data_IF_103394079040
#
_entry.id   IF_103394079040
#
_cell.length_a   1.000
_cell.length_b   1.000
_cell.length_c   1.000
_cell.angle_alpha   90.00
_cell.angle_beta   90.00
_cell.angle_gamma   90.00
#
_symmetry.space_group_name_H-M   'P 1'
#
loop_
_entity.id
_entity.type
_entity.pdbx_description
1 polymer ?
#
# COMPACT_ATOMS: atom_id res chain seq x y z
N UNK A 1 -18.17 2.67 -0.84
CA UNK A 1 -19.42 1.41 -0.81
C UNK A 1 -20.09 0.91 0.33
N UNK A 2 -18.84 -0.33 0.32
CA UNK A 2 -19.15 -1.35 1.34
C UNK A 2 -19.08 -0.71 2.68
N UNK A 3 -18.02 0.25 2.82
CA UNK A 3 -17.87 0.67 4.27
C UNK A 3 -19.23 1.61 4.61
N UNK A 4 -19.77 1.92 4.08
CA UNK A 4 -21.24 3.00 3.96
C UNK A 4 -22.36 1.79 4.28
N UNK A 5 -22.44 0.49 3.87
CA UNK A 5 -23.51 -0.41 4.00
C UNK A 5 -22.83 -0.78 5.26
N UNK A 6 -21.76 -1.24 5.54
CA UNK A 6 -21.46 -2.36 7.46
C UNK A 6 -21.88 -0.80 8.03
N UNK A 7 -21.48 0.38 7.81
CA UNK A 7 -21.76 1.63 9.01
C UNK A 7 -23.56 1.87 9.05
N UNK A 8 -23.98 1.38 8.25
CA UNK A 8 -25.43 1.75 7.89
C UNK A 8 -26.17 0.70 8.66
N UNK A 9 -25.93 -0.81 8.19
CA UNK A 9 -26.32 -2.10 9.33
C UNK A 9 -25.78 -1.85 10.12
N UNK A 10 -24.64 -1.76 10.50
CA UNK A 10 -24.48 -1.35 12.18
C UNK A 10 -25.11 0.17 13.15
N UNK A 11 -25.20 0.71 12.25
CA UNK A 11 -26.29 2.27 13.01
C UNK A 11 -27.40 1.65 13.06
N UNK A 12 -28.20 0.98 12.08
CA UNK A 12 -29.67 0.05 12.07
C UNK A 12 -30.05 -0.80 12.97
N UNK A 13 -28.74 -1.45 13.56
CA UNK A 13 -29.38 -3.05 14.58
C UNK A 13 -30.64 -2.70 15.23
N UNK A 14 -31.31 -1.56 15.33
CA UNK A 14 -32.35 -1.46 16.14
C UNK A 14 -33.65 -1.91 15.20
N UNK A 15 -33.90 -1.43 14.28
CA UNK A 15 -35.20 -1.35 12.87
C UNK A 15 -35.21 -2.24 12.11
N UNK A 16 -33.81 -2.76 11.56
CA UNK A 16 -34.45 -3.39 10.20
C UNK A 16 -33.10 -4.91 10.45
N UNK A 17 -34.01 -6.47 10.54
CA UNK A 17 -33.55 -7.84 10.66
C UNK A 17 -33.65 -8.15 9.48
N UNK A 18 -33.91 -7.33 8.32
CA UNK A 18 -34.03 -7.86 6.83
C UNK A 18 -32.94 -7.45 5.73
N UNK A 19 -31.69 -7.44 5.98
CA UNK A 19 -30.66 -6.74 5.64
C UNK A 19 -29.65 -7.97 5.59
N UNK A 20 -29.25 -8.90 4.97
CA UNK A 20 -28.70 -9.97 5.22
C UNK A 20 -26.84 -9.62 4.98
N UNK A 21 -25.99 -10.01 5.53
CA UNK A 21 -24.56 -9.78 5.05
C UNK A 21 -23.98 -9.93 4.16
N UNK A 22 -24.42 -10.92 3.37
CA UNK A 22 -24.23 -11.19 1.84
C UNK A 22 -24.98 -10.16 1.01
N UNK A 23 -25.88 -9.30 1.50
CA UNK A 23 -26.05 -7.46 0.93
C UNK A 23 -25.01 -6.84 0.64
N UNK A 24 -24.47 -6.72 2.23
CA UNK A 24 -23.62 -5.91 2.31
C UNK A 24 -22.26 -6.01 1.90
N UNK A 25 -21.64 -6.73 1.86
CA UNK A 25 -20.74 -7.56 1.36
C UNK A 25 -20.99 -7.69 -0.36
N UNK A 26 -22.23 -7.42 -0.95
CA UNK A 26 -22.09 -7.43 -2.75
C UNK A 26 -21.10 -6.34 -2.83
N UNK A 27 -20.76 -4.90 -3.18
CA UNK A 27 -19.57 -4.48 -3.63
C UNK A 27 -18.63 -4.98 -3.39
N UNK A 28 -18.15 -5.94 -2.52
CA UNK A 28 -16.71 -6.78 -2.22
C UNK A 28 -16.84 -7.97 -3.44
N UNK A 29 -18.10 -8.84 -3.74
CA UNK A 29 -18.13 -9.36 -4.44
C UNK A 29 -18.30 -8.87 -6.04
N UNK A 30 -18.93 -7.92 -6.04
CA UNK A 30 -18.91 -7.24 -7.66
C UNK A 30 -17.22 -7.40 -7.87
N UNK A 31 -16.80 -6.37 -6.81
CA UNK A 31 -15.01 -6.27 -7.11
C UNK A 31 -14.17 -7.48 -7.71
N UNK A 32 -14.65 -8.41 -6.83
CA UNK A 32 -13.62 -9.53 -6.68
C UNK A 32 -13.92 -10.08 -7.96
N UNK A 33 -15.03 -10.55 -8.68
CA UNK A 33 -15.56 -10.84 -10.22
C UNK A 33 -15.62 -9.76 -11.20
N UNK A 34 -15.06 -8.68 -10.91
CA UNK A 34 -14.47 -7.78 -12.01
C UNK A 34 -13.30 -8.02 -12.21
N UNK A 35 -12.54 -8.52 -11.00
CA UNK A 35 -10.71 -8.60 -10.89
C UNK A 35 -10.16 -9.88 -11.51
N UNK A 36 -11.01 -10.79 -10.99
CA UNK A 36 -10.93 -11.90 -12.42
C UNK A 36 -10.94 -11.64 -13.84
N UNK A 37 -12.27 -10.94 -13.78
CA UNK A 37 -11.98 -10.78 -15.44
C UNK A 37 -10.98 -9.69 -15.81
N UNK A 38 -10.75 -9.10 -15.34
CA UNK A 38 -9.41 -8.01 -15.47
C UNK A 38 -8.16 -8.88 -15.39
N UNK A 39 -7.99 -9.96 -14.36
CA UNK A 39 -7.04 -10.16 -14.09
C UNK A 39 -6.78 -11.10 -15.54
N UNK A 40 -7.64 -11.81 -15.70
CA UNK A 40 -7.56 -12.85 -17.27
C UNK A 40 -7.39 -11.84 -18.42
N UNK A 41 -7.84 -10.99 -18.20
CA UNK A 41 -7.35 -10.16 -19.32
C UNK A 41 -6.21 -9.45 -19.56
N UNK A 42 -5.35 -9.09 -18.28
CA UNK A 42 -4.35 -8.21 -18.34
C UNK A 42 -3.21 -10.14 -18.76
N UNK A 43 -3.69 -11.25 -18.52
CA UNK A 43 -2.86 -12.25 -18.65
C UNK A 43 -2.63 -12.20 -20.19
N UNK A 44 -3.91 -12.12 -21.24
CA UNK A 44 -3.65 -12.40 -22.26
C UNK A 44 -2.88 -11.06 -22.82
N UNK A 45 -2.58 -9.88 -22.50
CA UNK A 45 -1.87 -8.88 -23.09
C UNK A 45 -0.86 -8.09 -21.96
N UNK A 46 0.02 -9.23 -21.52
CA UNK A 46 1.35 -9.44 -20.31
C UNK A 46 1.45 -7.86 -19.63
N UNK A 47 0.15 -8.33 -18.98
CA UNK A 47 0.03 -6.43 -18.09
C UNK A 47 0.37 -7.17 -16.83
N UNK A 48 0.86 -6.64 -16.01
CA UNK A 48 0.99 -6.45 -14.41
C UNK A 48 -0.69 -6.74 -13.60
N UNK A 49 -0.85 -7.90 -12.90
CA UNK A 49 -1.93 -7.87 -12.46
C UNK A 49 -2.28 -8.14 -10.93
N UNK A 50 -1.11 -8.29 -10.18
CA UNK A 50 -1.05 -8.11 -8.75
C UNK A 50 -2.11 -7.98 -7.54
N UNK A 51 -2.61 -6.86 -7.75
CA UNK A 51 -3.68 -6.07 -7.57
C UNK A 51 -5.41 -7.34 -7.70
N UNK A 52 -5.37 -7.20 -8.82
CA UNK A 52 -6.43 -7.73 -9.48
C UNK A 52 -6.27 -9.71 -8.70
N UNK A 53 -5.46 -10.37 -8.44
CA UNK A 53 -5.25 -11.45 -8.60
C UNK A 53 -5.11 -11.89 -6.64
N UNK A 54 -4.84 -10.76 -5.49
CA UNK A 54 -5.00 -10.35 -4.40
C UNK A 54 -6.91 -10.35 -3.81
N UNK A 55 -7.96 -9.84 -4.93
CA UNK A 55 -8.72 -9.55 -4.85
C UNK A 55 -9.90 -10.76 -5.18
N UNK A 56 -9.29 -11.33 -6.05
CA UNK A 56 -10.03 -12.89 -6.66
C UNK A 56 -9.32 -13.67 -5.58
N UNK A 57 -8.52 -14.08 -5.61
CA UNK A 57 -8.08 -15.45 -4.18
C UNK A 57 -8.94 -15.22 -3.24
N UNK A 58 -9.34 -13.83 -2.27
CA UNK A 58 -10.19 -13.51 -1.18
C UNK A 58 -10.95 -13.67 -1.49
N UNK A 59 -12.10 -14.01 -2.79
CA UNK A 59 -13.55 -14.08 -3.15
C UNK A 59 -14.10 -14.84 -2.03
N UNK A 60 -13.14 -16.17 -1.91
CA UNK A 60 -14.03 -16.66 -1.13
C UNK A 60 -13.93 -17.01 0.45
N UNK A 61 -13.20 -15.99 0.60
CA UNK A 61 -12.75 -15.05 2.41
C UNK A 61 -14.37 -14.25 2.48
N UNK A 62 -14.22 -13.08 1.88
CA UNK A 62 -15.59 -12.68 2.12
C UNK A 62 -17.12 -13.56 1.86
N UNK A 63 -16.89 -14.51 0.89
CA UNK A 63 -18.10 -15.45 0.73
C UNK A 63 -18.67 -15.92 2.48
N UNK A 64 -17.04 -16.53 3.06
CA UNK A 64 -17.36 -17.31 4.48
C UNK A 64 -17.32 -16.16 6.01
N UNK A 65 -16.85 -15.41 5.12
CA UNK A 65 -17.40 -14.01 6.20
C UNK A 65 -18.44 -13.77 6.25
N UNK A 66 -19.34 -13.29 5.37
CA UNK A 66 -20.39 -13.00 5.27
C UNK A 66 -21.43 -13.76 5.82
N UNK A 67 -21.32 -15.67 5.41
CA UNK A 67 -22.02 -16.06 6.34
C UNK A 67 -21.96 -16.42 7.56
N UNK A 68 -20.63 -16.24 8.03
CA UNK A 68 -19.97 -16.42 9.70
C UNK A 68 -20.85 -15.60 10.41
N UNK A 69 -20.68 -14.06 9.42
CA UNK A 69 -21.70 -12.97 10.31
C UNK A 69 -23.24 -13.54 10.29
N UNK A 70 -23.64 -13.59 9.52
CA UNK A 70 -25.35 -14.03 9.05
C UNK A 70 -25.69 -15.44 10.30
N UNK A 71 -24.66 -15.71 11.08
CA UNK A 71 -24.98 -16.97 12.18
C UNK A 71 -25.15 -17.91 11.20
N UNK A 72 -24.57 -18.29 10.06
CA UNK A 72 -25.00 -19.44 9.81
C UNK A 72 -24.43 -20.58 9.50
N UNK A 73 -23.06 -20.01 10.07
CA UNK A 73 -21.96 -21.32 10.20
C UNK A 73 -21.21 -21.11 11.39
N UNK A 74 -20.99 -21.83 11.96
CA UNK A 74 -20.58 -22.08 13.25
C UNK A 74 -18.93 -22.34 13.14
N UNK A 75 -18.50 -21.98 12.63
CA UNK A 75 -16.66 -22.62 12.21
C UNK A 75 -15.42 -21.45 12.81
N UNK A 76 -14.38 -22.13 13.46
CA UNK A 76 -13.72 -21.43 14.24
C UNK A 76 -13.21 -19.88 12.89
N UNK A 77 -12.77 -19.08 13.95
CA UNK A 77 -12.14 -17.82 12.91
C UNK A 77 -11.13 -18.20 12.22
N UNK A 78 -10.47 -18.75 12.55
CA UNK A 78 -9.20 -19.73 11.50
C UNK A 78 -9.45 -20.27 10.38
N UNK A 79 -11.00 -20.95 10.54
CA UNK A 79 -10.88 -21.30 8.95
C UNK A 79 -11.76 -20.28 8.02
N UNK A 80 -12.31 -19.52 8.84
CA UNK A 80 -12.90 -18.28 7.59
C UNK A 80 -11.71 -17.46 7.24
N UNK A 81 -10.14 -17.44 7.90
CA UNK A 81 -9.48 -16.60 7.88
C UNK A 81 -8.41 -17.50 6.80
N UNK A 82 -8.87 -18.75 6.34
CA UNK A 82 -7.49 -19.41 5.69
C UNK A 82 -7.20 -18.96 4.27
N UNK A 83 -7.69 -18.15 3.25
CA UNK A 83 -7.76 -17.17 1.90
C UNK A 83 -6.50 -16.53 2.25
N UNK A 84 -6.51 -15.89 3.51
CA UNK A 84 -5.54 -14.74 4.33
C UNK A 84 -4.38 -15.44 4.34
N UNK A 85 -4.64 -16.58 5.30
CA UNK A 85 -3.50 -16.83 5.86
C UNK A 85 -2.31 -17.93 4.85
N UNK A 86 -3.11 -18.33 3.57
CA UNK A 86 -2.33 -18.92 2.55
C UNK A 86 -2.10 -17.54 1.52
N UNK A 87 -2.28 -16.69 1.05
CA UNK A 87 -1.51 -15.30 0.85
C UNK A 87 -0.49 -14.73 1.49
N UNK A 88 -0.74 -14.90 2.67
CA UNK A 88 0.23 -14.52 3.99
C UNK A 88 1.41 -15.74 4.18
N UNK A 89 1.30 -16.77 3.85
CA UNK A 89 2.45 -17.65 4.21
C UNK A 89 3.01 -17.67 2.92
N UNK A 90 2.48 -17.36 1.44
CA UNK A 90 2.90 -17.21 0.40
C UNK A 90 3.76 -15.93 0.58
N UNK A 91 3.37 -14.71 0.71
CA UNK A 91 4.29 -13.62 1.06
C UNK A 91 5.90 -14.03 1.98
N UNK A 92 5.53 -14.77 3.09
CA UNK A 92 6.51 -14.83 4.29
C UNK A 92 7.37 -15.34 3.05
N UNK A 93 7.43 -16.69 2.27
CA UNK A 93 7.93 -17.69 1.66
C UNK A 93 8.96 -16.55 0.76
N UNK A 94 7.87 -15.53 -0.10
CA UNK A 94 8.72 -14.77 -0.87
C UNK A 94 9.71 -13.80 -0.19
N UNK A 95 9.30 -13.29 1.18
CA UNK A 95 10.56 -12.30 1.44
C UNK A 95 11.30 -12.96 2.23
N UNK A 96 11.22 -14.20 2.64
CA UNK A 96 12.66 -14.91 2.84
C UNK A 96 13.67 -15.24 1.77
N UNK A 97 12.99 -15.52 0.88
CA UNK A 97 14.22 -15.88 -0.49
C UNK A 97 14.19 -14.32 -0.84
N UNK A 98 13.42 -13.19 -0.79
CA UNK A 98 14.19 -11.87 -1.41
C UNK A 98 15.64 -11.68 -0.05
N UNK A 99 15.12 -11.97 0.87
CA UNK A 99 16.41 -11.68 1.88
C UNK A 99 17.38 -12.74 2.19
N UNK A 100 17.17 -14.28 1.26
CA UNK A 100 18.19 -14.86 1.09
C UNK A 100 19.21 -14.32 -0.34
N UNK A 101 18.09 -14.08 -1.10
CA UNK A 101 18.94 -13.36 -1.96
C UNK A 101 19.76 -11.96 -1.64
N UNK A 102 19.10 -11.00 -1.14
CA UNK A 102 19.87 -9.73 -0.70
C UNK A 102 21.05 -10.15 -0.29
N UNK A 103 20.96 -11.26 0.81
CA UNK A 103 21.85 -11.53 1.82
C UNK A 103 23.20 -12.11 0.96
N UNK A 104 22.88 -13.28 0.16
CA UNK A 104 23.84 -13.36 -1.00
C UNK A 104 24.83 -12.27 -1.80
N UNK A 105 23.61 -12.05 -2.92
CA UNK A 105 24.35 -10.23 -3.41
C UNK A 105 25.36 -9.36 -2.71
N UNK A 106 24.75 -9.45 -1.14
CA UNK A 106 25.47 -8.74 -0.44
C UNK A 106 27.19 -8.97 -0.44
N UNK A 107 27.37 -10.40 -0.52
CA UNK A 107 28.89 -11.18 0.21
C UNK A 107 29.30 -10.97 -1.18
N UNK A 108 28.72 -10.72 -2.50
CA UNK A 108 29.28 -10.94 -3.89
C UNK A 108 29.96 -9.90 -3.84
N UNK A 109 31.44 -9.71 -3.80
CA UNK A 109 31.87 -8.37 -4.47
C UNK A 109 31.65 -7.76 -5.79
N UNK A 110 31.09 -7.96 -6.77
CA UNK A 110 31.44 -7.91 -7.98
C UNK A 110 30.27 -6.96 -8.48
N UNK A 111 29.10 -6.73 -7.37
CA UNK A 111 28.43 -5.74 -7.88
C UNK A 111 28.54 -4.11 -7.03
N UNK A 112 28.31 -3.00 -8.29
CA UNK A 112 27.85 -1.73 -7.50
C UNK A 112 27.76 -1.46 -6.11
N UNK A 113 28.06 -1.48 -5.18
CA UNK A 113 27.76 -0.36 -4.16
C UNK A 113 26.08 -0.20 -3.87
N UNK A 114 25.39 0.58 -4.45
CA UNK A 114 24.30 1.32 -4.88
C UNK A 114 23.38 0.14 -5.43
N UNK A 115 23.67 -0.64 -5.56
CA UNK A 115 22.65 -1.40 -6.06
C UNK A 115 22.43 -2.58 -4.99
N UNK A 116 23.67 -3.36 -4.56
CA UNK A 116 23.50 -3.77 -3.66
C UNK A 116 22.67 -3.67 -1.89
N UNK A 117 22.80 -1.99 -1.79
CA UNK A 117 21.73 -1.19 -0.82
C UNK A 117 20.30 -1.12 -1.45
N UNK A 118 20.19 -1.27 -2.80
CA UNK A 118 19.02 -1.01 -2.56
C UNK A 118 18.50 -2.61 -2.77
N UNK A 119 18.72 -3.78 -3.04
CA UNK A 119 18.30 -5.29 -2.71
C UNK A 119 17.71 -5.06 -1.41
N UNK A 120 19.06 -5.04 -0.26
CA UNK A 120 18.91 -4.84 1.05
C UNK A 120 17.71 -4.47 1.59
N UNK A 121 17.59 -3.23 0.78
CA UNK A 121 16.92 -2.09 1.75
C UNK A 121 15.39 -2.36 1.04
N UNK A 122 15.05 -2.90 0.03
CA UNK A 122 14.14 -3.62 -0.26
C UNK A 122 13.44 -4.64 -0.09
N UNK A 123 14.63 -5.44 0.37
CA UNK A 123 13.54 -7.03 1.14
C UNK A 123 13.28 -6.64 2.68
N UNK A 124 14.51 -5.61 3.38
CA UNK A 124 14.12 -4.98 4.73
C UNK A 124 12.79 -4.76 4.64
N UNK A 125 12.28 -3.49 3.76
CA UNK A 125 11.20 -3.38 3.76
C UNK A 125 9.96 -4.13 3.94
N UNK A 126 9.99 -5.47 2.73
CA UNK A 126 9.29 -6.21 2.76
C UNK A 126 8.53 -7.12 3.94
N UNK A 127 10.30 -7.55 4.51
CA UNK A 127 10.10 -7.91 5.85
C UNK A 127 9.31 -7.36 7.07
N UNK A 128 9.55 -5.75 7.19
CA UNK A 128 9.30 -4.73 7.59
C UNK A 128 7.51 -4.65 7.63
N UNK A 129 6.77 -4.75 6.35
CA UNK A 129 5.36 -4.92 6.32
C UNK A 129 4.86 -6.66 6.76
N UNK A 130 5.43 -7.23 5.74
CA UNK A 130 4.92 -9.11 6.43
C UNK A 130 5.02 -9.33 7.47
N UNK A 131 5.58 -9.36 8.35
CA UNK A 131 5.68 -9.54 9.84
C UNK A 131 4.68 -9.20 10.30
N UNK A 132 4.51 -8.02 10.62
CA UNK A 132 3.64 -7.26 11.38
C UNK A 132 1.59 -7.32 11.04
N UNK A 133 1.54 -7.71 10.06
CA UNK A 133 0.48 -8.04 8.89
C UNK A 133 -0.10 -9.36 9.67
N UNK A 134 1.34 -10.03 9.65
CA UNK A 134 1.21 -11.91 10.09
C UNK A 134 0.76 -11.68 11.64
N UNK A 135 1.92 -10.96 12.26
CA UNK A 135 0.93 -11.20 13.64
C UNK A 135 -0.62 -10.59 14.11
N UNK A 136 -1.07 -9.32 13.40
CA UNK A 136 -2.25 -9.08 13.52
C UNK A 136 -3.22 -9.97 12.93
N UNK A 137 -3.00 -10.20 11.91
CA UNK A 137 -3.69 -11.77 11.51
C UNK A 137 -3.98 -12.51 12.43
N UNK A 138 -3.05 -13.17 13.52
CA UNK A 138 -2.52 -14.14 14.60
C UNK A 138 -3.59 -13.34 15.20
N UNK A 139 -3.24 -12.10 15.97
CA UNK A 139 -4.00 -11.52 16.78
C UNK A 139 -5.35 -11.47 16.67
N UNK A 140 -5.88 -11.00 15.55
CA UNK A 140 -7.24 -11.34 15.80
C UNK A 140 -7.80 -12.25 15.16
N UNK A 141 -7.16 -13.16 14.73
CA UNK A 141 -7.62 -14.78 14.52
C UNK A 141 -7.89 -15.73 16.03
N UNK A 142 -6.80 -15.13 17.10
CA UNK A 142 -6.68 -15.93 18.09
C UNK A 142 -7.81 -15.25 19.52
N UNK A 143 -8.35 -13.62 18.98
CA UNK A 143 -9.16 -12.75 19.83
C UNK A 143 -10.69 -13.42 19.43
N UNK A 144 -11.00 -13.50 17.93
CA UNK A 144 -12.26 -13.70 18.05
C UNK A 144 -12.84 -15.19 17.94
N UNK A 145 -11.95 -16.25 18.01
CA UNK A 145 -12.09 -17.75 18.36
C UNK A 145 -12.22 -17.21 19.92
N UNK A 146 -11.34 -17.04 20.36
CA UNK A 146 -11.37 -16.76 21.97
C UNK A 146 -12.68 -16.51 22.21
N UNK A 147 -13.47 -14.93 21.73
CA UNK A 147 -14.85 -15.07 21.64
C UNK A 147 -15.86 -15.38 21.24
N UNK A 148 -15.25 -16.56 20.40
CA UNK A 148 -16.48 -17.38 20.13
C UNK A 148 -16.78 -18.77 20.76
N UNK A 149 -15.23 -19.36 20.95
CA UNK A 149 -14.97 -20.41 22.04
C UNK A 149 -14.92 -20.78 23.28
N UNK A 150 -14.08 -20.10 23.80
CA UNK A 150 -13.55 -19.85 25.13
C UNK A 150 -14.68 -19.44 26.40
N UNK A 151 -15.57 -20.04 27.17
CA UNK A 151 -16.02 -19.84 28.51
C UNK A 151 -15.18 -18.87 29.31
N UNK A 152 -13.91 -19.15 29.49
CA UNK A 152 -12.86 -18.34 30.55
C UNK A 152 -12.85 -16.95 30.25
N UNK A 153 -13.57 -16.50 31.25
CA UNK A 153 -13.69 -14.74 31.34
C UNK A 153 -12.76 -13.75 31.56
N UNK A 154 -11.61 -14.58 31.58
CA UNK A 154 -10.26 -13.74 32.10
C UNK A 154 -9.36 -13.52 30.81
N UNK A 155 -9.41 -13.94 29.51
CA UNK A 155 -8.58 -14.00 28.34
C UNK A 155 -8.78 -12.63 27.62
N UNK A 156 -9.99 -11.91 28.04
CA UNK A 156 -11.36 -11.31 27.03
C UNK A 156 -10.76 -9.05 27.27
N UNK A 157 -9.30 -9.29 27.74
CA UNK A 157 -8.97 -7.80 28.33
C UNK A 157 -8.14 -6.85 27.16
N UNK A 158 -8.10 -7.55 26.19
CA UNK A 158 -6.97 -7.34 25.73
C UNK A 158 -8.11 -6.07 24.07
N UNK A 159 -7.40 -5.48 24.31
CA UNK A 159 -8.31 -3.96 23.57
C UNK A 159 -7.63 -4.24 22.13
N UNK A 160 -9.14 -4.00 21.34
CA UNK A 160 -8.95 -3.96 19.73
C UNK A 160 -7.60 -3.66 19.27
N UNK A 161 -8.15 -2.53 19.90
CA UNK A 161 -6.32 -1.37 19.68
C UNK A 161 -5.52 -2.29 19.27
N UNK A 162 -5.22 -2.81 20.05
CA UNK A 162 -4.05 -3.37 20.71
C UNK A 162 -3.69 -4.74 19.62
N UNK A 163 -4.52 -5.26 19.64
CA UNK A 163 -5.01 -6.09 18.35
C UNK A 163 -4.52 -5.87 16.76
N UNK A 164 -5.07 -4.72 16.25
CA UNK A 164 -4.85 -3.33 15.07
C UNK A 164 -3.59 -2.55 15.43
N UNK A 165 -2.96 -2.71 15.95
CA UNK A 165 -1.65 -2.23 16.28
C UNK A 165 -0.29 -2.47 15.05
N UNK A 166 -0.24 -3.94 15.44
CA UNK A 166 0.67 -3.95 14.25
C UNK A 166 0.56 -3.54 12.90
N UNK A 167 -0.40 -4.10 12.09
CA UNK A 167 -1.29 -3.52 11.14
C UNK A 167 -1.40 -2.07 11.22
N UNK A 168 -1.57 -1.05 12.08
CA UNK A 168 -1.17 0.24 12.26
C UNK A 168 0.08 0.89 11.91
N UNK A 169 0.88 0.45 12.54
CA UNK A 169 2.44 0.04 12.45
C UNK A 169 2.87 -0.20 11.02
N UNK A 170 2.37 -0.81 10.61
CA UNK A 170 2.97 -1.64 9.24
C UNK A 170 2.34 -0.72 7.95
N UNK A 171 1.65 0.00 8.53
CA UNK A 171 0.16 1.09 7.61
C UNK A 171 1.37 2.33 7.29
N UNK A 172 1.60 2.99 8.69
CA UNK A 172 2.73 3.78 9.23
C UNK A 172 4.35 3.60 8.44
N UNK A 173 4.27 2.26 8.62
CA UNK A 173 5.73 1.91 7.95
C UNK A 173 5.81 2.45 6.68
N UNK A 174 4.33 1.61 5.83
CA UNK A 174 4.52 1.82 4.45
C UNK A 174 4.56 3.14 4.15
N UNK A 175 3.42 4.01 4.41
CA UNK A 175 3.34 5.78 4.18
C UNK A 175 4.94 6.34 3.85
N UNK A 176 5.74 6.14 5.31
CA UNK A 176 7.25 6.74 5.24
C UNK A 176 7.81 6.09 4.41
N UNK A 177 8.05 4.64 4.05
CA UNK A 177 8.58 3.97 3.18
C UNK A 177 8.42 4.91 1.42
N UNK A 178 6.81 5.13 1.73
CA UNK A 178 6.25 5.81 0.22
C UNK A 178 7.08 7.00 -0.20
N UNK A 179 7.66 7.80 0.85
CA UNK A 179 8.52 9.11 0.24
C UNK A 179 9.86 8.77 -0.04
N UNK A 180 10.27 8.03 0.28
CA UNK A 180 11.67 7.63 -0.34
C UNK A 180 11.91 7.34 -1.33
N UNK A 181 11.14 6.49 -1.95
CA UNK A 181 11.04 5.81 -3.32
C UNK A 181 11.60 6.49 -4.21
N UNK A 182 12.62 6.59 -5.38
CA UNK A 182 12.64 7.59 -6.14
C UNK A 182 12.93 6.59 -7.29
N UNK A 183 11.60 5.69 -7.40
CA UNK A 183 10.78 4.83 -8.52
C UNK A 183 9.15 4.85 -8.75
N UNK A 184 9.06 4.53 -9.18
CA UNK A 184 7.05 4.22 -8.97
C UNK A 184 7.00 3.39 -8.00
N UNK A 185 6.04 3.18 -7.10
CA UNK A 185 5.90 2.73 -5.71
C UNK A 185 5.24 1.35 -6.17
N UNK A 186 5.81 -0.09 -5.94
CA UNK A 186 5.45 -1.20 -6.20
C UNK A 186 4.21 -1.43 -4.93
N UNK A 187 5.04 -0.61 -3.77
CA UNK A 187 4.18 -1.13 -2.30
C UNK A 187 2.97 -0.20 -2.24
N UNK A 188 2.40 0.62 -2.94
CA UNK A 188 0.92 0.89 -3.12
C UNK A 188 0.50 0.56 -4.59
N UNK A 189 0.41 -1.01 -4.36
CA UNK A 189 -0.46 -1.49 -4.99
C UNK A 189 -0.24 -1.30 -6.78
N UNK A 190 0.60 -1.16 -7.26
CA UNK A 190 1.09 -0.78 -8.49
C UNK A 190 1.22 0.37 -8.93
N UNK A 191 1.10 2.05 -7.80
CA UNK A 191 0.96 3.05 -8.21
C UNK A 191 2.66 3.41 -8.97
N UNK A 192 2.19 4.13 -10.01
CA UNK A 192 3.32 3.98 -11.33
C UNK A 192 4.13 5.05 -11.37
N UNK A 193 3.97 5.91 -10.33
CA UNK A 193 4.46 7.21 -10.06
C UNK A 193 4.64 7.28 -8.60
N UNK A 194 5.79 8.24 -8.06
CA UNK A 194 6.10 8.61 -6.81
C UNK A 194 4.68 9.13 -5.86
N UNK A 195 4.60 8.75 -4.73
CA UNK A 195 3.36 9.15 -3.78
C UNK A 195 3.05 10.44 -4.00
N UNK A 196 4.00 11.27 -3.56
CA UNK A 196 3.67 12.94 -3.75
C UNK A 196 3.36 13.63 -5.22
N UNK A 197 3.93 12.87 -6.33
CA UNK A 197 3.57 13.17 -7.59
C UNK A 197 2.25 12.69 -7.45
N UNK A 198 1.67 11.63 -7.34
CA UNK A 198 0.33 11.03 -7.43
C UNK A 198 -0.58 12.36 -6.40
N UNK A 199 0.00 12.49 -5.42
CA UNK A 199 -0.78 13.09 -4.67
C UNK A 199 -1.32 14.94 -4.98
N UNK A 200 0.18 14.93 -5.31
CA UNK A 200 -0.02 16.06 -6.42
C UNK A 200 -0.82 16.29 -7.44
N UNK A 201 -1.23 15.38 -8.57
CA UNK A 201 -1.94 15.19 -9.25
C UNK A 201 -3.49 15.03 -8.91
N UNK A 202 -3.97 14.43 -8.08
CA UNK A 202 -5.18 14.02 -7.65
C UNK A 202 -6.04 15.19 -7.00
N UNK A 203 -4.73 15.42 -6.16
CA UNK A 203 -5.49 17.25 -5.42
C UNK A 203 -5.21 18.40 -5.94
N UNK A 204 -5.74 18.70 -6.93
CA UNK A 204 -5.19 19.82 -7.80
C UNK A 204 -5.17 21.34 -7.18
N UNK A 205 -5.92 21.54 -6.09
CA UNK A 205 -5.67 22.63 -5.14
C UNK A 205 -4.42 22.49 -4.21
N UNK A 206 -4.13 21.19 -3.58
CA UNK A 206 -2.59 20.91 -3.48
C UNK A 206 -1.13 21.46 -4.22
N UNK A 207 -1.37 21.39 -5.82
CA UNK A 207 -0.59 21.29 -7.39
C UNK A 207 -0.36 22.75 -7.30
N UNK A 208 -1.82 23.89 -6.79
CA UNK A 208 -1.29 25.27 -6.89
C UNK A 208 -0.75 25.84 -6.03
N UNK A 209 -0.83 25.20 -4.89
CA UNK A 209 -0.06 25.33 -3.87
C UNK A 209 1.63 25.17 -3.70
N UNK A 210 1.91 24.15 -4.44
CA UNK A 210 3.34 23.77 -4.60
C UNK A 210 3.75 24.58 -5.38
N UNK A 211 3.14 25.01 -6.72
CA UNK A 211 4.18 25.93 -7.45
C UNK A 211 4.24 27.55 -7.31
N UNK A 212 3.57 27.97 -5.84
CA UNK A 212 3.98 29.40 -5.48
C UNK A 212 5.64 29.09 -4.74
N UNK A 213 6.58 29.90 -6.23
CA UNK A 213 7.39 29.90 -6.04
C UNK A 213 8.35 31.27 -4.93
N UNK A 214 8.00 31.33 -4.20
CA UNK A 214 8.63 32.56 -3.40
C UNK A 214 9.74 33.03 -3.45
N UNK A 215 9.82 34.05 -3.94
CA UNK A 215 11.28 34.85 -4.50
C UNK A 215 11.28 35.89 -3.38
N UNK A 216 12.02 35.23 -2.28
CA UNK A 216 12.16 36.52 -1.14
C UNK A 216 13.30 37.07 -1.74
N UNK A 217 12.75 38.84 -2.33
CA UNK A 217 13.94 39.90 -2.71
C UNK A 217 14.23 40.36 -1.22
N UNK A 218 15.34 39.99 -1.36
CA UNK A 218 16.29 40.48 -0.65
C UNK A 218 16.71 41.95 -1.79
N UNK A 219 16.25 42.64 -1.39
CA UNK A 219 16.10 44.06 -1.44
C UNK A 219 17.84 44.79 -2.16
N UNK A 220 17.83 44.78 -3.63
CA UNK A 220 19.16 46.28 -4.07
C UNK A 220 20.40 45.80 -3.20
N UNK A 221 21.47 45.33 -3.68
CA UNK A 221 22.32 46.65 -4.95
C UNK A 221 23.55 45.75 -5.19
N UNK A 222 23.52 44.64 -5.06
CA UNK A 222 25.23 44.37 -5.05
C UNK A 222 25.43 43.42 -6.52
N UNK A 223 24.19 42.70 -7.11
CA UNK A 223 24.39 41.58 -7.92
C UNK A 223 24.42 41.93 -9.60
N UNK A 224 24.72 43.26 -9.79
CA UNK A 224 25.04 44.06 -11.18
C UNK A 224 26.29 43.22 -11.71
N UNK A 225 27.01 43.07 -10.58
CA UNK A 225 28.35 42.96 -10.71
C UNK A 225 28.79 41.67 -11.04
N UNK A 226 28.03 40.50 -10.79
CA UNK A 226 28.54 39.14 -10.70
C UNK A 226 27.56 38.35 -11.93
N UNK A 227 26.64 38.76 -12.29
CA UNK A 227 25.71 38.35 -13.95
C UNK A 227 26.65 38.45 -14.85
N UNK A 228 27.54 39.89 -15.35
CA UNK A 228 28.36 39.45 -16.27
C UNK A 228 29.57 38.75 -16.19
N UNK A 229 30.41 38.17 -14.83
CA UNK A 229 31.58 37.42 -14.73
C UNK A 229 30.56 35.68 -14.99
N UNK A 230 29.19 35.67 -14.75
CA UNK A 230 29.22 34.78 -14.91
C UNK A 230 28.67 33.83 -16.38
N UNK A 231 28.32 34.92 -17.04
CA UNK A 231 28.21 34.96 -18.59
C UNK A 231 29.02 34.71 -19.51
N UNK A 232 30.59 35.57 -18.91
CA UNK A 232 31.55 34.86 -19.72
C UNK A 232 31.99 33.43 -19.49
N UNK A 233 31.94 32.99 -18.23
CA UNK A 233 32.33 31.25 -17.96
C UNK A 233 31.58 30.47 -18.49
N UNK A 234 29.72 30.82 -18.79
CA UNK A 234 29.01 30.06 -19.45
C UNK A 234 29.57 29.97 -21.20
N UNK A 235 30.44 30.48 -21.72
CA UNK A 235 30.98 30.71 -22.54
C UNK A 235 31.61 29.67 -23.20
N UNK A 236 32.50 29.45 -22.15
CA UNK A 236 33.79 28.71 -22.46
C UNK A 236 33.51 27.38 -22.40
N UNK A 237 32.42 26.40 -21.54
CA UNK A 237 31.88 25.19 -21.65
C UNK A 237 31.22 24.98 -22.41
N UNK A 238 31.25 24.15 -23.79
CA UNK A 238 30.80 23.64 -24.48
C UNK A 238 30.46 22.21 -24.57
N UNK A 239 30.70 21.54 -23.86
CA UNK A 239 30.16 19.99 -23.18
C UNK A 239 29.04 19.39 -22.81
N UNK A 240 28.17 19.83 -22.06
CA UNK A 240 27.45 19.34 -20.96
C UNK A 240 25.87 19.65 -21.48
N UNK A 241 25.52 19.66 -22.65
CA UNK A 241 23.60 19.68 -22.59
C UNK A 241 23.30 18.04 -22.25
N UNK A 242 22.48 18.72 -21.11
CA UNK A 242 21.49 17.98 -20.41
C UNK A 242 20.39 18.46 -21.08
N UNK A 243 19.51 17.75 -22.09
CA UNK A 243 18.40 18.70 -22.36
C UNK A 243 17.11 18.53 -21.39
N UNK A 244 17.15 19.79 -20.62
CA UNK A 244 15.78 19.99 -19.72
C UNK A 244 14.82 19.98 -20.26
N UNK A 245 14.25 18.80 -20.27
CA UNK A 245 12.69 18.57 -20.65
C UNK A 245 11.87 19.51 -20.34
N UNK A 246 10.64 20.30 -21.51
CA UNK A 246 10.17 21.13 -21.10
C UNK A 246 8.52 21.28 -20.26
N UNK A 247 8.71 22.11 -19.63
CA UNK A 247 7.45 22.47 -18.56
C UNK A 247 6.18 22.09 -19.19
N UNK A 248 5.13 21.43 -18.61
CA UNK A 248 4.09 20.55 -18.96
C UNK A 248 3.15 21.65 -19.60
N UNK A 249 2.37 22.22 -20.42
CA UNK A 249 1.20 23.26 -20.61
C UNK A 249 0.24 22.84 -19.73
N UNK A 250 -0.31 23.65 -19.19
CA UNK A 250 -1.87 23.44 -18.54
C UNK A 250 -3.03 24.38 -19.87
N UNK A 251 -3.44 23.44 -20.70
CA UNK A 251 -4.65 23.53 -21.52
C UNK A 251 -5.79 23.90 -20.23
N UNK A 252 -6.15 24.71 -20.77
CA UNK A 252 -7.79 25.12 -20.10
C UNK A 252 -8.45 24.58 -20.92
#
# INVERSE_FOLDING_TARGET
MFEVLVCYKLQSQLSLDELPWLLVFAPLFTLSLLSIVIAVWAIRHDKSFEFELFFSINVVQFVFLAFKLDATLDWHWAIVFIPLWVVLSLSVVGVLYALVLAIVLARSVHMLASQRRQHLYSALCHTLLVIPILVFLLLLTGKLDAVAWSEDEQVTQVPYIVVCSPLIISLICLVLMSFGARGGNPWWFGMRAPFCTFLLETCPCLKQYANLRYKFGTSSDRDTASADAERQSLRSDRSSKIPLRPIIPIRS
#
